data_IF_359955768582
#
_entry.id   IF_359955768582
#
_cell.length_a   1.000
_cell.length_b   1.000
_cell.length_c   1.000
_cell.angle_alpha   90.00
_cell.angle_beta   90.00
_cell.angle_gamma   90.00
#
_symmetry.space_group_name_H-M   'P 1'
#
loop_
_entity.id
_entity.type
_entity.pdbx_description
1 polymer ?
#
# COMPACT_ATOMS: atom_id res chain seq x y z
N UNK A 1 -12.80 -9.13 41.32
CA UNK A 1 -13.54 -9.95 42.55
C UNK A 1 -12.61 -10.83 43.41
N UNK A 2 -11.38 -11.46 42.98
CA UNK A 2 -10.62 -12.17 43.49
C UNK A 2 -9.62 -11.48 44.36
N UNK A 3 -9.04 -9.96 44.24
CA UNK A 3 -8.55 -8.98 44.72
C UNK A 3 -9.23 -8.68 45.73
N UNK A 4 -10.22 -8.51 45.98
CA UNK A 4 -11.42 -8.24 47.34
C UNK A 4 -11.22 -9.38 48.38
N UNK A 5 -10.58 -10.53 48.31
CA UNK A 5 -10.70 -11.40 49.14
C UNK A 5 -9.55 -12.31 49.39
N UNK A 6 -9.75 -13.34 50.61
CA UNK A 6 -8.80 -13.77 51.23
C UNK A 6 -8.11 -15.05 49.57
N UNK A 7 -8.69 -14.85 48.75
CA UNK A 7 -8.46 -16.18 47.57
C UNK A 7 -7.04 -16.50 47.38
N UNK A 8 -6.34 -15.47 47.15
CA UNK A 8 -4.75 -15.91 47.75
C UNK A 8 -4.16 -17.00 48.34
N UNK A 9 -4.68 -17.00 49.59
CA UNK A 9 -4.27 -17.66 50.59
C UNK A 9 -5.22 -19.11 50.60
N UNK A 10 -6.15 -19.15 50.16
CA UNK A 10 -7.43 -20.23 49.60
C UNK A 10 -6.79 -21.26 48.95
N UNK A 11 -5.91 -20.28 47.27
CA UNK A 11 -5.64 -21.10 46.63
C UNK A 11 -4.19 -21.95 46.99
N UNK A 12 -3.28 -21.60 47.62
CA UNK A 12 -2.29 -22.34 48.16
C UNK A 12 -2.24 -23.72 48.92
N UNK A 13 -3.86 -23.60 49.09
CA UNK A 13 -4.07 -24.90 50.16
C UNK A 13 -5.39 -25.95 49.11
N UNK A 14 -5.56 -25.24 48.11
CA UNK A 14 -6.97 -25.80 47.55
C UNK A 14 -6.52 -27.22 47.49
N UNK A 15 -7.86 -27.54 48.72
CA UNK A 15 -8.08 -29.24 48.43
C UNK A 15 -9.65 -29.28 47.74
N UNK A 16 -10.01 -29.94 46.68
CA UNK A 16 -11.10 -30.26 45.88
C UNK A 16 -12.20 -30.69 46.92
N UNK A 17 -11.81 -31.13 47.94
CA UNK A 17 -12.79 -32.10 49.08
C UNK A 17 -13.13 -31.43 50.10
N UNK A 18 -12.28 -29.73 50.19
CA UNK A 18 -12.51 -29.68 51.27
C UNK A 18 -13.09 -27.82 51.11
N UNK A 19 -14.13 -27.64 52.07
CA UNK A 19 -14.87 -26.03 51.80
C UNK A 19 -14.02 -25.09 52.54
N UNK A 20 -14.25 -23.77 51.89
CA UNK A 20 -13.01 -23.14 52.31
C UNK A 20 -14.20 -21.53 52.61
N UNK A 21 -14.12 -21.03 53.70
CA UNK A 21 -14.40 -19.87 53.91
C UNK A 21 -13.62 -18.37 53.22
N UNK A 22 -15.06 -17.93 52.28
CA UNK A 22 -14.50 -16.75 51.51
C UNK A 22 -14.27 -15.26 52.82
N UNK A 23 -13.38 -14.56 52.75
CA UNK A 23 -13.61 -13.64 53.55
C UNK A 23 -13.52 -12.39 52.57
N UNK A 24 -13.95 -11.37 52.48
CA UNK A 24 -14.04 -10.34 52.04
C UNK A 24 -13.14 -9.45 52.33
N UNK A 25 -11.70 -9.30 52.22
CA UNK A 25 -10.99 -8.31 52.85
C UNK A 25 -11.37 -6.38 52.58
N UNK A 26 -12.26 -6.38 51.41
CA UNK A 26 -12.18 -5.16 50.43
C UNK A 26 -14.00 -4.80 50.69
N UNK A 27 -14.83 -4.59 50.93
CA UNK A 27 -16.22 -4.27 50.60
C UNK A 27 -15.77 -3.23 49.47
N UNK A 28 -15.95 -3.35 48.41
CA UNK A 28 -16.12 -2.98 46.90
C UNK A 28 -17.11 -1.82 47.13
N UNK A 29 -17.10 -0.63 46.48
CA UNK A 29 -18.24 0.18 45.91
C UNK A 29 -19.59 -0.39 45.24
N UNK A 30 -20.62 -0.18 45.99
CA UNK A 30 -22.14 -1.03 45.64
C UNK A 30 -21.74 -0.29 43.48
N UNK A 31 -21.49 -1.22 42.82
CA UNK A 31 -21.95 -1.36 41.56
C UNK A 31 -20.53 -1.08 41.20
N UNK A 32 -19.05 -1.21 41.48
CA UNK A 32 -18.12 -1.86 41.40
C UNK A 32 -17.81 -3.03 40.40
N UNK A 33 -16.95 -2.97 39.62
CA UNK A 33 -16.88 -3.76 38.55
C UNK A 33 -18.19 -4.72 37.68
N UNK A 34 -19.15 -3.69 37.34
CA UNK A 34 -20.08 -4.22 36.99
C UNK A 34 -20.35 -3.31 35.87
N UNK A 35 -20.58 -3.77 34.68
CA UNK A 35 -20.01 -2.67 33.58
C UNK A 35 -22.03 -2.63 33.32
N UNK A 36 -22.60 -1.36 32.83
CA UNK A 36 -23.60 -0.67 32.66
C UNK A 36 -23.78 -1.16 31.29
N UNK A 37 -25.00 -1.26 30.83
CA UNK A 37 -25.67 -1.31 29.44
C UNK A 37 -25.22 0.08 28.96
N UNK A 38 -24.34 0.43 27.75
CA UNK A 38 -24.07 1.28 27.12
C UNK A 38 -23.17 1.98 27.38
N UNK A 39 -22.32 1.35 28.39
CA UNK A 39 -20.89 1.95 28.97
C UNK A 39 -19.87 2.28 27.75
N UNK A 40 -19.64 1.24 27.17
CA UNK A 40 -18.61 1.43 26.37
C UNK A 40 -18.96 1.64 24.44
N UNK A 41 -20.02 0.63 24.29
CA UNK A 41 -20.55 1.86 23.00
C UNK A 41 -22.38 1.95 22.94
N UNK A 42 -22.94 2.67 22.71
CA UNK A 42 -24.24 2.74 22.71
C UNK A 42 -25.57 2.25 21.39
N UNK A 43 -26.33 2.51 22.08
CA UNK A 43 -27.33 2.08 20.90
C UNK A 43 -27.36 2.82 19.55
N UNK A 44 -27.38 2.94 17.98
CA UNK A 44 -27.43 3.65 17.00
C UNK A 44 -25.70 4.29 17.05
N UNK A 45 -24.50 4.36 18.16
CA UNK A 45 -23.61 5.14 17.71
C UNK A 45 -22.77 4.50 16.82
N UNK A 46 -22.32 5.02 15.90
CA UNK A 46 -21.23 4.69 14.26
C UNK A 46 -19.68 4.60 15.30
N UNK A 47 -19.36 3.83 15.32
CA UNK A 47 -18.13 2.81 16.06
C UNK A 47 -17.40 2.56 14.66
N UNK A 48 -17.52 2.67 13.51
CA UNK A 48 -16.54 2.87 12.61
C UNK A 48 -17.62 3.49 11.51
N UNK A 49 -16.23 4.82 11.33
CA UNK A 49 -17.10 5.80 9.80
C UNK A 49 -16.29 4.56 8.14
N UNK A 50 -16.75 5.58 7.30
CA UNK A 50 -17.05 4.90 5.80
C UNK A 50 -15.14 5.39 5.56
N UNK A 51 -14.26 4.59 5.11
CA UNK A 51 -13.16 5.23 4.49
C UNK A 51 -11.79 4.87 5.85
N UNK A 52 -12.48 3.85 6.52
CA UNK A 52 -11.42 3.54 7.78
C UNK A 52 -10.96 2.24 7.25
N UNK A 53 -9.68 2.21 7.41
CA UNK A 53 -8.63 1.37 7.04
C UNK A 53 -8.81 0.35 8.02
N UNK A 54 -9.71 -0.39 7.82
CA UNK A 54 -9.89 -1.95 8.99
C UNK A 54 -8.69 -2.47 9.47
N UNK A 55 -8.55 -2.80 11.02
CA UNK A 55 -7.28 -2.76 11.36
C UNK A 55 -7.77 -4.32 12.18
N UNK A 56 -6.96 -4.97 12.92
CA UNK A 56 -7.03 -6.31 14.26
C UNK A 56 -8.06 -5.39 15.22
N UNK A 57 -7.66 -4.39 15.70
CA UNK A 57 -8.57 -4.03 16.83
C UNK A 57 -10.09 -3.39 16.66
N UNK A 58 -10.16 -3.25 15.48
CA UNK A 58 -11.55 -2.87 14.56
C UNK A 58 -12.08 -4.09 14.31
N UNK A 59 -11.50 -4.97 14.30
CA UNK A 59 -12.28 -6.46 14.12
C UNK A 59 -12.71 -6.84 15.22
N UNK A 60 -11.81 -7.02 16.10
CA UNK A 60 -12.42 -6.80 17.74
C UNK A 60 -13.12 -6.56 18.47
N UNK A 61 -13.71 -4.77 18.22
CA UNK A 61 -14.71 -4.03 17.82
C UNK A 61 -15.63 -4.70 17.40
N UNK A 62 -16.08 -4.99 16.26
CA UNK A 62 -17.23 -5.55 15.35
C UNK A 62 -17.49 -7.01 15.90
N UNK A 63 -16.53 -7.45 15.96
CA UNK A 63 -16.77 -8.84 16.99
C UNK A 63 -17.22 -8.96 18.06
N UNK A 64 -17.14 -8.01 19.22
CA UNK A 64 -17.46 -7.91 20.52
C UNK A 64 -18.82 -7.41 20.23
N UNK A 65 -19.05 -6.77 19.11
CA UNK A 65 -20.67 -6.38 18.84
C UNK A 65 -21.55 -6.84 18.21
N UNK A 66 -20.97 -8.19 17.90
CA UNK A 66 -21.99 -9.55 17.22
C UNK A 66 -22.23 -9.06 15.51
N UNK A 67 -20.97 -8.30 14.95
CA UNK A 67 -20.89 -8.03 13.66
C UNK A 67 -20.28 -9.54 12.62
N UNK A 68 -21.10 -10.40 11.96
CA UNK A 68 -20.34 -11.22 11.00
C UNK A 68 -19.68 -10.93 10.13
N UNK A 69 -19.73 -9.52 9.44
CA UNK A 69 -19.94 -9.30 7.96
C UNK A 69 -19.60 -7.24 8.24
N UNK A 70 -18.77 -6.89 7.26
CA UNK A 70 -19.37 -5.39 7.24
C UNK A 70 -19.22 -5.36 5.61
N UNK A 71 -19.86 -4.33 4.80
CA UNK A 71 -19.96 -3.92 3.52
C UNK A 71 -18.45 -3.25 3.58
N UNK A 72 -17.33 -3.42 2.38
CA UNK A 72 -16.07 -2.61 1.92
C UNK A 72 -16.01 -2.17 0.91
N UNK A 73 -15.27 -1.35 0.62
CA UNK A 73 -14.58 -1.24 -0.87
C UNK A 73 -14.42 -2.28 -1.38
N UNK A 74 -14.27 -2.56 -2.93
CA UNK A 74 -13.54 -3.63 -4.21
C UNK A 74 -12.34 -2.79 -3.75
N UNK A 75 -11.52 -4.32 -3.84
CA UNK A 75 -10.09 -4.19 -3.79
C UNK A 75 -9.59 -3.26 -5.34
N UNK A 76 -8.95 -2.39 -5.58
CA UNK A 76 -8.65 -2.03 -6.81
C UNK A 76 -7.70 -2.62 -7.60
N UNK A 77 -7.87 -3.39 -8.89
CA UNK A 77 -7.39 -4.07 -9.95
C UNK A 77 -5.78 -3.18 -10.65
N UNK A 78 -4.65 -3.53 -10.29
CA UNK A 78 -3.88 -2.73 -10.97
C UNK A 78 -3.06 -3.12 -11.95
N UNK A 79 -2.90 -3.12 -13.09
CA UNK A 79 -1.94 -3.71 -13.93
C UNK A 79 -0.61 -2.84 -13.55
N UNK A 80 -0.02 -3.96 -14.39
CA UNK A 80 1.73 -4.12 -14.76
C UNK A 80 2.17 -3.84 -15.86
N UNK A 81 2.93 -3.27 -16.82
CA UNK A 81 3.32 -3.88 -17.96
C UNK A 81 4.48 -3.58 -17.47
N UNK A 82 5.82 -4.25 -18.07
CA UNK A 82 7.09 -3.30 -18.76
C UNK A 82 7.70 -3.91 -20.13
N UNK A 83 8.30 -2.49 -20.34
CA UNK A 83 8.30 -1.91 -21.58
C UNK A 83 10.09 -2.44 -22.11
N UNK A 84 10.47 -2.93 -23.16
CA UNK A 84 11.81 -2.71 -23.24
C UNK A 84 12.77 -4.25 -24.08
N UNK A 85 13.11 -4.03 -25.01
CA UNK A 85 13.28 -5.49 -25.50
C UNK A 85 15.04 -5.91 -25.21
N UNK A 86 15.28 -5.20 -24.07
CA UNK A 86 16.73 -5.55 -23.41
C UNK A 86 16.00 -6.52 -22.05
N UNK A 87 14.67 -6.75 -21.77
CA UNK A 87 13.91 -7.25 -20.67
C UNK A 87 14.19 -8.65 -20.92
N UNK A 88 14.53 -9.41 -19.89
CA UNK A 88 13.83 -10.91 -20.21
C UNK A 88 13.45 -11.09 -18.61
N UNK A 89 12.53 -12.45 -18.80
CA UNK A 89 11.62 -12.76 -17.17
C UNK A 89 12.71 -13.60 -16.89
N UNK A 90 11.87 -13.33 -15.44
CA UNK A 90 13.28 -14.50 -14.42
C UNK A 90 12.59 -15.73 -14.64
N UNK A 91 13.91 -16.35 -14.33
CA UNK A 91 14.09 -17.92 -14.67
C UNK A 91 14.84 -18.50 -16.32
N UNK A 92 14.34 -17.46 -17.34
CA UNK A 92 14.39 -17.48 -18.34
C UNK A 92 16.48 -17.28 -18.68
N UNK A 93 16.97 -18.02 -19.66
CA UNK A 93 18.49 -17.65 -19.92
C UNK A 93 18.31 -15.89 -20.39
N UNK A 94 19.68 -15.22 -20.33
CA UNK A 94 19.90 -14.00 -21.12
C UNK A 94 20.37 -14.09 -22.73
N UNK A 95 19.74 -13.69 -23.67
CA UNK A 95 19.66 -13.93 -25.21
C UNK A 95 20.67 -13.07 -25.39
N UNK A 96 21.05 -11.89 -24.87
CA UNK A 96 22.55 -11.14 -25.70
C UNK A 96 23.15 -10.77 -24.56
N UNK A 97 24.21 -10.00 -24.31
CA UNK A 97 25.25 -9.03 -23.28
C UNK A 97 24.47 -7.96 -23.11
N UNK A 98 22.99 -7.67 -24.08
CA UNK A 98 23.06 -6.15 -23.74
C UNK A 98 21.33 -7.26 -22.63
N UNK A 99 20.92 -8.13 -22.80
CA UNK A 99 19.85 -8.57 -21.75
C UNK A 99 20.17 -8.21 -20.66
N UNK A 100 18.91 -7.44 -19.80
CA UNK A 100 18.66 -7.38 -18.28
C UNK A 100 17.81 -8.39 -17.54
N UNK A 101 17.76 -8.90 -16.88
CA UNK A 101 16.52 -9.35 -16.06
C UNK A 101 15.79 -8.16 -15.56
N UNK A 102 14.03 -8.07 -15.99
CA UNK A 102 12.98 -7.38 -15.47
C UNK A 102 12.84 -7.24 -14.16
N UNK A 103 13.42 -6.62 -13.20
CA UNK A 103 13.54 -6.54 -11.79
C UNK A 103 12.76 -5.79 -11.59
N UNK A 104 11.20 -4.46 -11.90
CA UNK A 104 11.05 -3.55 -11.50
C UNK A 104 9.67 -4.60 -11.34
N UNK A 105 9.04 -5.14 -12.10
CA UNK A 105 8.32 -5.68 -11.99
C UNK A 105 7.62 -6.55 -10.48
N UNK A 106 8.57 -7.43 -10.30
CA UNK A 106 8.82 -7.92 -9.06
C UNK A 106 8.51 -7.06 -7.68
N UNK A 107 9.40 -6.06 -8.06
CA UNK A 107 9.73 -4.72 -6.85
C UNK A 107 8.07 -4.13 -6.87
N UNK A 108 7.68 -3.57 -7.89
CA UNK A 108 6.57 -2.83 -7.55
C UNK A 108 4.86 -4.27 -6.91
N UNK A 109 5.36 -5.54 -7.67
CA UNK A 109 4.74 -6.32 -7.10
C UNK A 109 4.76 -6.46 -5.54
N UNK A 110 6.08 -6.58 -5.06
CA UNK A 110 6.17 -6.42 -3.28
C UNK A 110 6.04 -5.08 -2.82
N UNK A 111 5.96 -4.03 -2.99
CA UNK A 111 6.04 -2.89 -2.51
C UNK A 111 4.30 -2.61 -2.65
N UNK A 112 3.74 -2.95 -3.17
CA UNK A 112 1.95 -2.95 -3.47
C UNK A 112 1.30 -3.78 -2.37
N UNK A 113 1.78 -5.04 -2.14
CA UNK A 113 1.60 -6.25 -1.48
C UNK A 113 1.47 -5.94 0.09
N UNK A 114 0.95 -4.92 1.17
CA UNK A 114 0.73 -4.45 1.90
C UNK A 114 -0.49 -3.95 1.37
N UNK A 115 -1.13 -3.61 0.45
CA UNK A 115 -2.57 -2.94 -0.05
C UNK A 115 -3.67 -3.58 -0.33
N UNK A 116 -4.50 -3.02 -0.39
CA UNK A 116 -6.05 -3.93 -0.74
C UNK A 116 -6.42 -4.05 -1.76
N UNK A 117 -5.03 -4.18 -3.22
CA UNK A 117 -5.39 -4.10 -4.56
C UNK A 117 -4.77 -5.88 -5.28
N UNK A 118 -5.40 -6.22 -6.34
CA UNK A 118 -5.57 -7.37 -7.18
C UNK A 118 -4.24 -7.17 -8.16
N UNK A 119 -2.91 -7.55 -8.47
CA UNK A 119 -2.47 -7.27 -9.19
C UNK A 119 -2.42 -8.31 -10.65
N UNK A 120 -2.53 -7.80 -11.85
CA UNK A 120 -2.57 -8.35 -12.72
C UNK A 120 -1.15 -8.02 -13.74
N UNK A 121 -0.16 -8.92 -13.97
CA UNK A 121 0.87 -8.48 -14.76
C UNK A 121 0.86 -9.12 -15.90
N UNK A 122 1.07 -7.99 -17.01
CA UNK A 122 0.83 -8.11 -18.25
C UNK A 122 2.16 -8.40 -18.99
N UNK A 123 3.27 -9.07 -17.95
CA UNK A 123 4.88 -9.09 -18.94
C UNK A 123 5.00 -8.32 -18.98
N UNK A 124 6.47 -8.88 -20.28
CA UNK A 124 7.47 -7.95 -21.44
C UNK A 124 6.73 -7.49 -22.10
N UNK A 125 6.17 -5.90 -23.04
CA UNK A 125 5.20 -5.91 -23.98
C UNK A 125 7.01 -5.32 -24.89
N UNK A 126 6.93 -6.26 -25.74
CA UNK A 126 8.11 -6.04 -27.02
C UNK A 126 7.82 -4.30 -27.49
N UNK A 127 8.87 -3.76 -27.76
CA UNK A 127 8.82 -2.16 -28.16
C UNK A 127 8.50 -2.39 -29.21
N UNK A 128 6.80 -2.00 -29.74
CA UNK A 128 6.58 -2.04 -30.93
C UNK A 128 4.72 -1.59 -30.40
N UNK A 129 4.90 -0.56 -31.46
CA UNK A 129 3.35 0.61 -30.93
C UNK A 129 2.15 -0.17 -31.11
N UNK A 130 1.76 -1.34 -32.03
CA UNK A 130 0.72 -1.99 -32.08
C UNK A 130 0.63 -3.26 -30.86
N UNK A 131 1.52 -3.93 -30.46
CA UNK A 131 1.75 -4.34 -28.91
C UNK A 131 1.02 -3.62 -27.96
N UNK A 132 1.83 -2.83 -27.47
CA UNK A 132 1.90 -1.43 -26.79
C UNK A 132 0.57 -0.94 -26.76
N UNK A 133 -0.01 -0.20 -27.84
CA UNK A 133 -1.43 -0.29 -27.44
C UNK A 133 -2.63 -1.51 -27.37
N UNK A 134 -2.28 -2.94 -27.75
CA UNK A 134 -2.76 -4.08 -27.51
C UNK A 134 -2.89 -4.00 -25.90
N UNK A 135 -1.89 -4.11 -25.55
CA UNK A 135 -1.78 -4.72 -24.36
C UNK A 135 -2.04 -3.24 -23.08
N UNK A 136 -2.42 -1.96 -23.91
CA UNK A 136 -2.96 -1.08 -23.00
C UNK A 136 -4.12 -1.43 -22.87
N UNK A 137 -4.72 -1.26 -24.08
CA UNK A 137 -6.13 -1.75 -24.59
C UNK A 137 -7.08 -2.56 -23.61
N UNK A 138 -5.99 -3.81 -23.63
CA UNK A 138 -6.41 -5.22 -22.80
C UNK A 138 -6.66 -4.31 -21.10
N UNK A 139 -5.68 -3.98 -20.69
CA UNK A 139 -5.33 -3.65 -19.52
C UNK A 139 -6.80 -2.40 -18.97
N UNK A 140 -7.06 -1.79 -19.78
CA UNK A 140 -8.13 -0.75 -19.90
C UNK A 140 -9.83 -1.40 -19.45
N UNK A 141 -9.64 -2.25 -20.04
CA UNK A 141 -11.05 -3.58 -19.52
C UNK A 141 -11.12 -4.04 -18.65
N UNK A 142 -9.83 -4.29 -17.97
CA UNK A 142 -9.71 -5.21 -16.67
C UNK A 142 -9.24 -4.54 -14.98
N UNK A 143 -8.53 -3.54 -15.70
CA UNK A 143 -7.77 -2.63 -14.33
C UNK A 143 -8.41 -1.08 -13.97
N UNK A 144 -8.03 -0.50 -12.90
CA UNK A 144 -8.41 0.78 -12.12
C UNK A 144 -6.78 1.47 -12.38
N UNK A 145 -6.07 0.71 -12.49
CA UNK A 145 -5.22 1.93 -12.40
C UNK A 145 -3.91 0.55 -13.74
N UNK A 146 -3.65 1.83 -14.24
CA UNK A 146 -2.05 1.02 -15.07
C UNK A 146 -1.11 1.39 -14.69
N UNK A 147 0.31 0.53 -14.28
CA UNK A 147 1.70 0.71 -14.26
C UNK A 147 2.64 0.50 -14.56
N UNK A 148 3.10 1.48 -15.95
CA UNK A 148 4.37 0.94 -16.65
C UNK A 148 5.82 1.11 -15.81
N UNK A 149 6.89 0.02 -16.54
CA UNK A 149 8.08 0.27 -15.58
C UNK A 149 8.62 0.34 -17.65
N UNK A 150 9.81 1.28 -17.43
CA UNK A 150 10.34 1.83 -18.84
C UNK A 150 9.44 2.78 -19.68
N UNK A 151 10.02 2.40 -20.88
CA UNK A 151 8.97 3.31 -22.17
C UNK A 151 9.15 4.61 -21.52
N UNK A 152 9.24 5.67 -20.74
CA UNK A 152 9.05 6.71 -20.20
C UNK A 152 10.29 8.07 -20.28
N UNK A 153 11.30 7.02 -21.58
CA UNK A 153 12.44 8.74 -21.66
C UNK A 153 12.19 8.96 -22.96
N UNK A 154 12.83 10.26 -22.73
CA UNK A 154 13.09 11.45 -24.16
C UNK A 154 13.63 10.85 -25.11
N UNK A 155 13.25 9.87 -25.74
CA UNK A 155 13.94 9.08 -26.90
C UNK A 155 12.87 9.00 -28.48
N UNK A 156 13.47 9.13 -29.40
CA UNK A 156 12.68 9.04 -30.95
C UNK A 156 11.38 8.11 -31.08
N UNK A 157 12.07 7.11 -30.39
CA UNK A 157 10.55 5.39 -30.11
C UNK A 157 10.62 5.32 -29.18
N UNK A 158 9.75 6.49 -28.08
CA UNK A 158 9.15 6.21 -27.35
C UNK A 158 7.57 5.79 -27.39
N UNK A 159 7.18 4.54 -27.95
CA UNK A 159 5.77 3.75 -28.23
C UNK A 159 4.99 4.10 -27.39
N UNK A 160 5.64 3.74 -25.79
CA UNK A 160 4.49 4.19 -24.97
C UNK A 160 3.63 5.29 -24.81
N UNK A 161 4.89 6.20 -24.99
CA UNK A 161 3.68 7.81 -24.69
C UNK A 161 3.60 8.03 -26.09
N UNK A 162 3.44 7.16 -27.22
CA UNK A 162 2.70 7.30 -28.50
C UNK A 162 1.27 6.77 -28.03
N UNK A 163 1.24 5.42 -27.58
CA UNK A 163 0.40 5.07 -27.56
C UNK A 163 -0.23 5.18 -26.56
N UNK A 164 -0.07 5.70 -25.33
CA UNK A 164 -0.79 6.46 -24.57
C UNK A 164 -1.30 7.92 -25.10
N UNK A 165 -0.87 8.98 -25.57
CA UNK A 165 -1.55 10.31 -26.54
C UNK A 165 -2.55 9.55 -27.45
N UNK A 166 -2.56 8.23 -27.55
CA UNK A 166 -3.59 7.55 -28.66
C UNK A 166 -5.17 7.46 -27.81
N UNK A 167 -4.27 6.82 -26.75
CA UNK A 167 -5.31 5.92 -25.85
C UNK A 167 -5.78 6.43 -24.87
N UNK A 168 -5.31 7.93 -24.62
CA UNK A 168 -6.02 8.60 -23.28
C UNK A 168 -5.25 10.31 -23.11
N UNK A 169 -4.83 10.81 -22.18
CA UNK A 169 -4.31 11.58 -22.17
C UNK A 169 -2.94 11.91 -20.92
N UNK A 170 -1.95 12.32 -21.62
CA UNK A 170 -0.83 12.78 -20.30
C UNK A 170 -1.43 13.84 -19.69
N UNK A 171 -1.24 13.93 -18.57
CA UNK A 171 -1.63 14.72 -17.43
C UNK A 171 0.12 15.96 -17.04
N UNK A 172 1.20 14.80 -16.84
CA UNK A 172 2.51 15.29 -16.28
C UNK A 172 3.37 14.11 -16.66
N UNK A 173 4.61 14.52 -17.53
CA UNK A 173 5.20 13.97 -18.31
C UNK A 173 6.71 13.84 -16.94
N UNK A 174 7.20 14.91 -16.46
CA UNK A 174 8.72 15.26 -15.70
C UNK A 174 8.17 15.75 -14.36
N UNK A 175 9.13 15.84 -13.25
CA UNK A 175 8.90 16.07 -12.17
C UNK A 175 10.63 16.44 -11.45
N UNK A 176 10.24 17.65 -10.96
CA UNK A 176 11.32 17.73 -10.53
C UNK A 176 12.17 17.08 -9.02
N UNK A 177 12.28 15.72 -9.57
CA UNK A 177 12.92 15.03 -8.42
C UNK A 177 14.33 14.09 -8.85
N UNK A 178 14.71 14.17 -7.97
CA UNK A 178 16.62 12.66 -8.47
C UNK A 178 16.40 11.57 -6.82
N UNK A 179 16.33 10.54 -7.28
CA UNK A 179 16.39 9.69 -8.57
C UNK A 179 14.72 9.75 -9.40
N UNK A 180 14.63 9.44 -10.72
CA UNK A 180 12.82 9.58 -11.33
C UNK A 180 12.48 10.77 -11.57
N UNK A 181 13.19 11.64 -12.29
CA UNK A 181 12.90 12.76 -13.03
C UNK A 181 11.54 12.28 -14.05
N UNK A 182 12.14 11.11 -15.01
CA UNK A 182 11.18 10.90 -16.09
C UNK A 182 10.29 10.50 -15.28
N UNK A 183 8.90 10.70 -15.16
CA UNK A 183 7.68 10.23 -14.24
C UNK A 183 6.12 10.60 -15.36
N UNK A 184 5.69 9.81 -15.71
CA UNK A 184 4.23 10.25 -16.50
C UNK A 184 2.97 9.63 -15.35
N UNK A 185 2.48 10.61 -15.35
CA UNK A 185 0.68 10.93 -14.79
C UNK A 185 -0.13 11.03 -15.82
N UNK A 186 -1.74 10.17 -16.05
CA UNK A 186 -2.27 10.43 -17.17
C UNK A 186 -3.75 9.50 -16.89
N UNK A 187 -4.54 9.80 -18.01
CA UNK A 187 -5.78 9.07 -17.94
C UNK A 187 -5.68 8.08 -19.25
N UNK A 188 -6.13 6.85 -19.31
CA UNK A 188 -6.52 6.27 -20.18
C UNK A 188 -8.08 5.95 -20.50
N UNK A 189 -8.49 5.68 -21.76
CA UNK A 189 -9.82 5.88 -22.16
C UNK A 189 -10.10 4.48 -22.73
N UNK A 190 -10.95 3.77 -22.37
CA UNK A 190 -11.12 2.49 -23.20
C UNK A 190 -12.83 2.02 -22.23
N UNK A 191 -13.42 0.71 -22.46
CA UNK A 191 -14.25 0.40 -22.37
C UNK A 191 -14.35 -0.70 -21.63
N UNK A 192 -14.87 -1.12 -20.39
CA UNK A 192 -15.01 -2.08 -19.64
C UNK A 192 -15.62 -3.23 -20.17
N UNK A 193 -16.10 -4.27 -19.48
CA UNK A 193 -16.35 -5.65 -19.81
C UNK A 193 -17.91 -5.36 -20.21
N UNK A 194 -18.78 -5.06 -19.84
CA UNK A 194 -20.27 -4.22 -20.30
C UNK A 194 -20.30 -2.97 -21.88
N UNK A 195 -19.05 -3.25 -22.16
CA UNK A 195 -18.82 -2.00 -23.29
C UNK A 195 -19.53 -0.46 -22.70
N UNK A 196 -19.36 -0.35 -21.47
CA UNK A 196 -19.24 1.24 -20.98
C UNK A 196 -18.50 1.95 -20.96
N UNK A 197 -18.10 3.45 -21.23
CA UNK A 197 -16.98 4.01 -21.62
C UNK A 197 -16.50 4.27 -19.72
N UNK A 198 -14.80 3.24 -19.89
CA UNK A 198 -14.27 3.45 -18.73
C UNK A 198 -12.86 4.93 -18.80
N UNK A 199 -12.48 5.16 -17.75
CA UNK A 199 -11.37 5.89 -17.28
C UNK A 199 -10.47 5.06 -16.55
N UNK A 200 -9.29 5.23 -16.44
CA UNK A 200 -7.93 4.53 -15.35
C UNK A 200 -7.06 5.32 -15.85
N UNK A 201 -6.66 5.29 -14.56
CA UNK A 201 -5.44 6.19 -14.38
C UNK A 201 -4.05 5.52 -14.71
N UNK A 202 -3.11 5.80 -14.97
CA UNK A 202 -2.06 5.59 -15.68
C UNK A 202 -0.77 6.58 -15.28
N UNK A 203 0.32 5.37 -14.83
CA UNK A 203 1.63 6.01 -14.09
C UNK A 203 2.59 5.04 -14.88
N UNK A 204 3.97 5.79 -15.35
CA UNK A 204 4.57 5.58 -16.14
C UNK A 204 5.59 5.83 -15.31
N UNK A 205 6.59 5.10 -15.02
CA UNK A 205 8.15 4.81 -14.21
C UNK A 205 8.94 4.72 -15.24
N UNK A 206 9.99 5.04 -14.82
CA UNK A 206 11.26 4.87 -15.55
C UNK A 206 11.92 3.79 -15.38
N UNK A 207 13.05 2.98 -15.88
CA UNK A 207 13.38 1.55 -16.02
C UNK A 207 14.06 1.43 -14.99
N UNK A 208 15.27 2.92 -14.28
CA UNK A 208 16.04 2.62 -13.66
C UNK A 208 15.35 1.86 -12.14
N UNK A 209 15.58 0.87 -11.60
CA UNK A 209 14.88 0.54 -10.76
C UNK A 209 15.11 1.02 -9.16
N UNK A 210 15.47 2.38 -9.04
CA UNK A 210 15.79 3.36 -7.81
C UNK A 210 14.67 3.90 -8.36
N UNK A 211 14.83 4.56 -9.35
CA UNK A 211 13.70 4.94 -9.42
C UNK A 211 11.82 4.85 -9.72
N UNK A 212 11.86 3.91 -10.07
CA UNK A 212 10.65 2.96 -9.72
C UNK A 212 10.32 2.44 -8.58
N UNK A 213 11.02 2.23 -7.64
CA UNK A 213 10.81 2.60 -6.15
C UNK A 213 10.33 3.96 -5.88
N UNK A 214 11.12 4.63 -5.80
CA UNK A 214 10.34 6.06 -4.78
C UNK A 214 9.43 6.41 -5.87
N UNK A 215 9.19 6.31 -7.09
CA UNK A 215 8.12 6.84 -7.59
C UNK A 215 6.95 6.46 -7.58
N UNK A 216 6.87 5.03 -6.98
CA UNK A 216 5.90 3.73 -6.40
C UNK A 216 5.75 4.41 -5.37
N UNK A 217 6.83 4.65 -4.44
CA UNK A 217 7.10 5.11 -2.71
C UNK A 217 5.78 6.63 -2.85
N UNK A 218 6.36 7.75 -3.69
CA UNK A 218 5.93 9.28 -3.67
C UNK A 218 4.69 9.38 -4.15
N UNK A 219 3.69 8.77 -5.58
CA UNK A 219 3.16 9.05 -5.79
C UNK A 219 2.36 7.72 -5.99
N UNK A 220 2.31 6.42 -6.51
CA UNK A 220 1.71 5.35 -6.51
C UNK A 220 0.50 5.24 -5.75
N UNK A 221 1.64 4.71 -4.03
CA UNK A 221 1.03 4.56 -3.24
C UNK A 221 0.23 5.14 -2.30
N UNK A 222 0.26 7.05 -2.29
CA UNK A 222 -0.62 7.76 -1.73
C UNK A 222 -1.73 7.60 -3.08
N UNK A 223 -2.03 7.54 -4.48
CA UNK A 223 -2.77 7.50 -5.20
C UNK A 223 -3.69 6.54 -5.14
N UNK A 224 -3.18 5.10 -4.67
CA UNK A 224 -3.67 3.97 -4.38
C UNK A 224 -4.52 4.22 -2.97
N UNK A 225 -3.90 4.60 -2.42
CA UNK A 225 -4.48 4.64 -0.76
C UNK A 225 -5.74 5.86 -0.74
N UNK A 226 -6.15 6.90 -1.27
CA UNK A 226 -6.80 7.82 -1.94
C UNK A 226 -7.68 6.85 -3.07
N UNK A 227 -7.87 6.32 -3.78
CA UNK A 227 -8.35 5.87 -4.45
C UNK A 227 -9.22 4.20 -4.29
N UNK A 228 -8.96 4.02 -3.26
CA UNK A 228 -9.32 2.67 -2.59
C UNK A 228 -10.41 2.91 -1.34
N UNK A 229 -10.98 4.71 -1.41
CA UNK A 229 -11.98 5.23 -0.21
C UNK A 229 -11.33 5.06 0.93
N UNK A 230 -10.37 5.17 1.17
CA UNK A 230 -9.18 5.04 2.85
C UNK A 230 -8.99 6.70 3.04
N UNK A 231 -9.56 7.47 4.07
CA UNK A 231 -9.57 8.85 4.58
C UNK A 231 -8.26 8.64 4.89
N UNK A 232 -7.79 10.34 4.55
CA UNK A 232 -6.51 10.98 4.66
C UNK A 232 -6.13 10.55 5.96
N UNK A 233 -6.79 10.57 6.95
CA UNK A 233 -6.23 10.65 8.60
C UNK A 233 -5.79 8.97 8.80
N UNK A 234 -6.07 8.11 7.98
CA UNK A 234 -5.65 6.86 8.27
C UNK A 234 -4.71 5.95 7.07
N UNK A 235 -4.23 7.43 6.19
CA UNK A 235 -2.90 6.75 5.37
C UNK A 235 -2.26 6.29 6.28
N UNK A 236 -0.84 5.58 5.56
CA UNK A 236 -0.28 4.64 6.51
C UNK A 236 1.36 6.49 7.03
N UNK A 237 1.35 6.36 7.89
CA UNK A 237 2.12 7.89 8.52
C UNK A 237 3.39 7.22 7.96
N UNK A 238 4.37 8.02 7.38
CA UNK A 238 5.77 7.47 7.29
C UNK A 238 6.21 7.71 8.08
N UNK A 239 7.18 6.82 8.78
CA UNK A 239 8.01 7.06 9.75
C UNK A 239 9.47 8.68 9.97
N UNK A 240 9.38 9.32 10.59
CA UNK A 240 10.10 10.57 10.24
C UNK A 240 10.89 10.40 11.67
N UNK A 241 12.14 10.45 11.23
CA UNK A 241 13.14 10.43 12.12
C UNK A 241 13.95 11.22 12.36
N UNK A 242 14.66 11.93 13.31
CA UNK A 242 15.70 13.05 13.23
C UNK A 242 16.96 11.93 13.59
N UNK A 243 17.95 12.71 12.54
CA UNK A 243 19.20 11.92 12.68
C UNK A 243 20.54 12.73 12.38
N UNK A 244 21.91 12.85 13.27
CA UNK A 244 22.55 13.00 13.08
C UNK A 244 23.45 12.62 11.38
N UNK A 245 23.67 13.21 10.71
CA UNK A 245 24.69 13.22 9.57
C UNK A 245 25.74 12.85 9.86
N UNK A 246 26.70 11.65 9.47
CA UNK A 246 27.64 11.38 9.80
C UNK A 246 29.06 12.02 8.50
N UNK A 247 28.37 12.07 7.27
CA UNK A 247 29.49 12.41 6.42
C UNK A 247 28.45 13.88 5.55
N UNK A 248 28.84 14.82 5.29
CA UNK A 248 28.70 16.11 4.69
C UNK A 248 27.68 15.99 3.25
N UNK A 249 26.40 15.73 3.49
CA UNK A 249 25.68 16.07 1.85
C UNK A 249 25.26 17.32 1.31
N UNK A 250 26.65 16.89 -0.15
CA UNK A 250 26.95 17.63 -1.13
C UNK A 250 25.41 18.14 -1.70
N UNK A 251 24.16 19.39 -2.13
CA UNK A 251 23.07 19.35 -2.64
C UNK A 251 23.82 20.10 -3.81
N UNK A 252 23.70 19.79 -5.33
CA UNK A 252 24.02 20.90 -6.35
C UNK A 252 23.10 21.16 -7.02
N UNK A 253 21.68 20.69 -7.11
CA UNK A 253 20.47 21.16 -8.35
C UNK A 253 19.11 20.95 -7.19
N UNK A 254 18.47 22.20 -8.52
CA UNK A 254 17.14 22.58 -7.37
C UNK A 254 16.38 21.57 -7.55
N UNK A 255 16.04 20.08 -7.83
CA UNK A 255 15.44 19.11 -7.29
C UNK A 255 15.18 18.56 -6.19
N UNK A 256 14.47 17.81 -5.66
CA UNK A 256 13.98 17.44 -4.68
C UNK A 256 14.74 15.77 -4.74
N UNK A 257 15.50 15.65 -3.81
CA UNK A 257 16.44 14.25 -3.81
C UNK A 257 15.81 13.55 -2.89
N UNK A 258 15.70 12.25 -2.88
CA UNK A 258 15.29 10.97 -2.25
C UNK A 258 17.02 9.98 -1.96
N UNK A 259 17.47 10.68 -1.05
CA UNK A 259 18.63 10.25 -0.61
C UNK A 259 18.66 8.91 -0.15
N UNK A 260 19.46 7.90 -0.29
CA UNK A 260 19.50 6.43 0.70
C UNK A 260 20.80 6.73 1.55
N UNK A 261 20.24 5.96 2.61
CA UNK A 261 20.71 6.41 3.98
C UNK A 261 20.57 5.10 4.87
N UNK A 262 21.50 4.67 5.46
CA UNK A 262 21.83 3.60 6.38
C UNK A 262 21.21 4.55 7.98
N UNK A 263 20.38 3.98 8.69
CA UNK A 263 20.37 4.76 10.03
C UNK A 263 20.75 3.07 10.98
N UNK A 264 21.26 3.83 11.65
CA UNK A 264 22.15 3.24 13.17
C UNK A 264 21.67 3.89 14.48
N UNK A 265 21.16 3.18 14.91
CA UNK A 265 20.68 3.69 16.68
C UNK A 265 22.02 4.23 17.63
N UNK A 266 22.60 5.29 17.69
CA UNK A 266 23.60 5.18 18.57
C UNK A 266 23.09 4.89 20.26
N UNK A 267 23.88 4.53 20.58
CA UNK A 267 24.44 4.15 22.22
C UNK A 267 23.69 5.49 23.50
N UNK A 268 23.18 6.51 22.87
CA UNK A 268 22.53 7.81 23.48
C UNK A 268 21.35 8.03 22.28
N UNK A 269 20.97 7.05 22.03
CA UNK A 269 19.17 6.95 21.51
C UNK A 269 19.04 7.78 20.53
N UNK A 270 19.95 8.66 20.18
CA UNK A 270 19.95 9.67 18.90
C UNK A 270 20.16 8.97 17.60
#
# INVERSE_FOLDING_TARGET
MQEHTNWQEIKQNLDKNNVYDVHLVNIPKLGANIRKQGEEVTTGECVLEVGKKINPTDISLLASLGFDNVSVYQPLVVGIIATGDELTNLGEPLTSLASIYNSNTPTLKSLLNDMPVIIKDYGIVPDDLEATCHAISQATRECDVLISSAGVSVGDYDYLTTAIDTLGKITHYKVAMKPGKPFVFGELYGKDGDENDKTILYFGLPGNPLSCVVGCLQFIKPALWQLSGVHEDDFPTRLVLKAKLTDDLFKKDGRKEFARAIYHQGEDGV
#
